data_IF_964385982633
#
_entry.id   IF_964385982633
#
_cell.length_a   1.000
_cell.length_b   1.000
_cell.length_c   1.000
_cell.angle_alpha   90.00
_cell.angle_beta   90.00
_cell.angle_gamma   90.00
#
_symmetry.space_group_name_H-M   'P 1'
#
loop_
_entity.id
_entity.type
_entity.pdbx_description
1 polymer ?
#
# COMPACT_ATOMS: atom_id res chain seq x y z
N UNK A 1 -1.63 13.18 9.17
CA UNK A 1 -0.88 12.48 8.69
C UNK A 1 -0.88 11.98 7.26
N UNK A 2 0.12 12.08 5.79
CA UNK A 2 0.01 11.16 4.76
C UNK A 2 1.72 10.73 4.82
N UNK A 3 1.65 9.57 4.16
CA UNK A 3 2.48 8.65 3.84
C UNK A 3 2.65 8.77 2.39
N UNK A 4 3.42 8.91 1.84
CA UNK A 4 3.60 9.14 0.50
C UNK A 4 4.81 8.27 -0.16
N UNK A 5 4.76 7.57 -1.83
CA UNK A 5 5.95 7.08 -1.94
C UNK A 5 6.72 7.65 -2.41
N UNK A 6 7.78 7.65 -2.51
CA UNK A 6 9.35 8.54 -3.34
C UNK A 6 8.83 8.96 -4.79
N UNK A 7 7.99 8.44 -5.29
CA UNK A 7 7.58 8.20 -7.05
C UNK A 7 5.97 8.99 -7.14
N UNK A 8 5.86 9.55 -6.15
CA UNK A 8 4.10 9.98 -6.73
C UNK A 8 4.38 11.40 -7.38
N UNK A 9 3.59 11.51 -8.31
CA UNK A 9 3.45 13.09 -9.08
C UNK A 9 3.44 13.72 -8.25
N UNK A 10 4.47 15.13 -8.58
CA UNK A 10 5.03 16.31 -7.72
C UNK A 10 3.57 17.19 -7.28
N UNK A 11 2.51 17.50 -8.21
CA UNK A 11 1.21 18.01 -7.85
C UNK A 11 0.57 16.90 -6.37
N UNK A 12 1.11 15.93 -6.01
CA UNK A 12 0.74 15.47 -4.81
C UNK A 12 1.11 16.33 -3.70
N UNK A 13 2.73 16.56 -3.72
CA UNK A 13 3.46 17.37 -2.77
C UNK A 13 2.70 18.57 -2.85
N UNK A 14 2.51 19.38 -3.85
CA UNK A 14 1.32 20.77 -3.60
C UNK A 14 0.44 20.41 -3.15
N UNK A 15 -0.51 19.80 -3.52
CA UNK A 15 -1.67 19.46 -2.72
C UNK A 15 -1.66 19.58 -1.06
N UNK A 16 -0.49 18.69 -0.73
CA UNK A 16 -0.25 18.51 0.53
C UNK A 16 0.76 19.06 1.34
N UNK A 17 0.84 20.57 0.95
CA UNK A 17 1.67 21.53 1.21
C UNK A 17 1.52 22.03 2.61
N UNK A 18 -0.02 21.93 3.17
CA UNK A 18 -0.32 22.58 4.67
C UNK A 18 -0.94 21.36 5.12
N UNK A 19 -0.42 20.14 4.76
CA UNK A 19 -0.65 18.73 5.65
C UNK A 19 0.51 18.63 6.24
N UNK A 20 0.28 17.63 7.21
CA UNK A 20 1.80 16.93 7.26
C UNK A 20 1.73 15.81 6.39
N UNK A 21 2.56 15.71 5.85
CA UNK A 21 3.00 14.05 5.11
C UNK A 21 5.04 13.95 5.33
N UNK A 22 4.88 12.41 5.20
CA UNK A 22 6.58 11.80 5.06
C UNK A 22 6.68 11.10 3.98
N UNK A 23 7.46 11.23 3.17
CA UNK A 23 7.99 10.86 1.77
C UNK A 23 8.72 9.68 2.37
N UNK A 24 8.66 8.43 1.50
CA UNK A 24 9.18 7.10 2.15
C UNK A 24 9.33 6.89 0.57
N UNK A 25 11.04 6.05 0.94
CA UNK A 25 11.52 5.38 -0.90
C UNK A 25 10.56 4.10 -0.81
N UNK A 26 10.21 3.93 -2.64
CA UNK A 26 10.01 2.58 -3.04
C UNK A 26 11.59 1.46 -2.85
N UNK A 27 10.98 0.12 -2.89
CA UNK A 27 12.20 -0.47 -2.65
C UNK A 27 13.05 -0.45 -4.27
N UNK A 28 13.92 0.02 -4.72
CA UNK A 28 14.07 0.59 -5.72
C UNK A 28 15.62 0.49 -5.90
N UNK A 29 16.72 0.34 -7.05
CA UNK A 29 18.05 0.34 -7.11
C UNK A 29 18.88 2.12 -6.57
N UNK A 30 17.85 3.03 -6.47
CA UNK A 30 18.39 4.31 -5.97
C UNK A 30 18.45 4.76 -4.85
N UNK A 31 17.48 4.32 -3.99
CA UNK A 31 17.14 4.20 -3.04
C UNK A 31 17.91 3.67 -2.06
N UNK A 32 18.36 2.46 -2.50
CA UNK A 32 19.29 1.57 -2.06
C UNK A 32 20.64 1.97 -1.92
N UNK A 33 21.00 2.87 -3.53
CA UNK A 33 22.19 3.05 -3.19
C UNK A 33 22.58 4.41 -2.52
N UNK A 34 22.01 5.67 -2.23
CA UNK A 34 21.81 6.29 -1.56
C UNK A 34 22.23 5.95 0.29
N UNK A 35 21.37 4.77 0.34
CA UNK A 35 21.87 3.93 2.03
C UNK A 35 21.12 5.44 3.15
N UNK A 36 20.00 5.70 3.10
CA UNK A 36 19.23 5.85 4.47
C UNK A 36 18.36 5.53 4.61
N UNK A 37 18.70 4.02 4.96
CA UNK A 37 17.50 2.68 5.10
C UNK A 37 17.27 2.42 6.64
N UNK A 38 17.16 3.65 7.52
CA UNK A 38 16.78 4.05 8.76
C UNK A 38 15.41 4.89 8.17
N UNK A 39 15.10 5.76 7.21
CA UNK A 39 14.31 6.25 7.02
C UNK A 39 13.37 6.31 5.63
N UNK A 40 13.76 4.84 4.82
CA UNK A 40 13.38 4.26 3.56
C UNK A 40 12.88 3.05 3.57
N UNK A 41 11.81 2.54 2.30
CA UNK A 41 11.58 1.18 2.04
C UNK A 41 10.22 1.24 2.70
N UNK A 42 8.95 2.02 3.19
CA UNK A 42 7.68 1.95 3.81
C UNK A 42 6.88 1.74 2.39
N UNK A 43 7.52 1.98 1.44
CA UNK A 43 6.40 2.00 0.08
C UNK A 43 6.53 0.79 -0.57
N UNK A 44 6.14 -0.42 0.16
CA UNK A 44 6.32 -1.64 -0.44
C UNK A 44 4.69 -1.94 -0.97
N UNK A 45 4.93 -2.82 -2.01
CA UNK A 45 3.98 -3.66 -2.72
C UNK A 45 3.99 -3.00 -4.43
N UNK A 46 2.71 -3.24 -4.83
CA UNK A 46 1.93 -2.62 -5.94
C UNK A 46 0.74 -1.89 -5.91
N UNK A 47 0.15 -1.48 -4.63
CA UNK A 47 -0.84 -0.68 -4.64
C UNK A 47 -0.90 0.26 -3.50
N UNK A 48 -1.84 1.21 -3.20
CA UNK A 48 -1.47 1.96 -1.75
C UNK A 48 -2.03 0.99 -0.99
N UNK A 49 -3.27 -0.37 -1.01
CA UNK A 49 -3.07 -1.27 -0.34
C UNK A 49 -2.11 -2.27 0.37
N UNK A 50 -0.99 -2.65 -0.55
CA UNK A 50 -0.08 -3.59 0.06
C UNK A 50 1.05 -2.68 0.61
N UNK A 51 1.10 -1.06 0.65
CA UNK A 51 2.05 -0.11 1.41
C UNK A 51 1.47 -0.26 2.87
N UNK A 52 0.00 0.05 3.05
CA UNK A 52 -0.97 0.45 3.68
C UNK A 52 -0.76 -0.95 4.77
N UNK A 53 -0.77 -2.05 4.69
CA UNK A 53 -0.47 -3.56 5.09
C UNK A 53 0.86 -3.44 5.74
N UNK A 54 1.87 -3.57 5.00
CA UNK A 54 3.14 -3.52 5.11
C UNK A 54 3.06 -2.10 6.21
N UNK A 55 3.10 -1.20 6.04
CA UNK A 55 2.88 -0.14 7.19
C UNK A 55 2.22 -0.50 8.28
N UNK A 56 1.28 -1.12 8.57
CA UNK A 56 0.64 -1.54 10.07
C UNK A 56 1.22 -2.61 10.56
N UNK A 57 1.94 -3.99 9.61
CA UNK A 57 2.67 -4.81 10.24
C UNK A 57 4.01 -4.31 10.70
N UNK A 58 4.58 -3.25 9.96
CA UNK A 58 6.08 -2.52 10.45
C UNK A 58 5.49 -2.06 12.11
N UNK A 59 4.26 -1.30 12.11
CA UNK A 59 4.30 -0.56 13.53
C UNK A 59 3.75 -1.55 14.51
N UNK A 60 3.23 -2.82 14.62
CA UNK A 60 2.96 -3.89 15.49
C UNK A 60 1.67 -3.64 15.29
N UNK A 61 0.80 -3.29 14.90
CA UNK A 61 -0.86 -3.44 14.42
C UNK A 61 -1.31 -4.94 14.97
N UNK A 62 -1.89 -5.56 15.99
CA UNK A 62 -2.21 -6.82 16.39
C UNK A 62 -3.34 -7.32 15.33
N UNK A 63 -4.56 -5.96 14.58
CA UNK A 63 -5.06 -6.47 14.16
C UNK A 63 -5.38 -5.37 13.12
N UNK A 64 -4.73 -5.86 11.69
CA UNK A 64 -5.52 -5.27 10.53
C UNK A 64 -7.02 -5.51 10.12
N UNK A 65 -7.48 -5.24 9.81
CA UNK A 65 -8.58 -5.07 8.76
C UNK A 65 -9.11 -4.30 7.67
N UNK A 66 -9.06 -5.24 6.62
CA UNK A 66 -9.68 -4.74 5.30
C UNK A 66 -11.14 -4.47 5.12
N UNK A 67 -11.29 -3.25 4.80
CA UNK A 67 -12.48 -2.53 3.99
C UNK A 67 -12.42 -2.05 2.36
N UNK A 68 -13.37 -2.16 1.62
CA UNK A 68 -13.59 -1.96 0.52
C UNK A 68 -12.36 -2.77 -0.60
N UNK A 69 -11.67 -3.59 0.22
CA UNK A 69 -10.73 -4.29 -0.64
C UNK A 69 -10.81 -5.32 -1.32
N UNK A 70 -11.88 -4.92 -2.66
CA UNK A 70 -12.81 -6.14 -3.43
C UNK A 70 -11.84 -6.80 -4.26
N UNK A 71 -10.84 -6.35 -5.06
CA UNK A 71 -10.54 -7.13 -5.80
C UNK A 71 -11.23 -8.29 -6.98
N UNK A 72 -12.33 -7.68 -7.09
CA UNK A 72 -13.03 -8.05 -7.93
C UNK A 72 -14.36 -6.79 -8.49
N UNK A 73 -15.28 -7.50 -9.89
CA UNK A 73 -16.13 -6.80 -10.00
C UNK A 73 -17.36 -6.65 -9.26
N UNK A 74 -18.58 -6.07 -8.65
CA UNK A 74 -19.81 -6.39 -8.88
C UNK A 74 -20.56 -7.03 -9.33
N UNK A 75 -21.49 -7.74 -8.77
CA UNK A 75 -22.56 -8.33 -9.82
C UNK A 75 -22.83 -8.01 -11.14
N UNK A 76 -23.18 -6.20 -11.11
CA UNK A 76 -23.12 -5.85 -12.28
C UNK A 76 -22.79 -5.29 -13.09
N UNK A 77 -20.92 -5.56 -13.22
CA UNK A 77 -19.77 -5.45 -13.94
C UNK A 77 -19.31 -4.14 -13.23
N UNK A 78 -19.27 -3.91 -12.88
CA UNK A 78 -18.83 -2.25 -12.24
C UNK A 78 -17.97 -2.99 -11.83
N UNK A 79 -16.80 -1.84 -11.49
CA UNK A 79 -15.46 -1.93 -11.18
C UNK A 79 -15.34 -0.52 -9.61
N UNK A 80 -16.08 0.36 -9.64
CA UNK A 80 -16.44 1.11 -9.03
C UNK A 80 -17.95 1.54 -8.70
N UNK A 81 -18.19 2.35 -7.62
CA UNK A 81 -19.63 3.04 -7.36
C UNK A 81 -20.03 3.64 -8.51
N UNK A 82 -21.37 3.94 -8.80
CA UNK A 82 -21.94 4.71 -9.97
C UNK A 82 -21.64 6.76 -9.74
N UNK A 83 -21.37 6.97 -8.44
CA UNK A 83 -20.86 8.19 -8.19
C UNK A 83 -19.22 8.68 -8.58
N UNK A 84 -18.78 7.57 -8.76
CA UNK A 84 -17.05 7.69 -9.05
C UNK A 84 -17.28 8.42 -10.11
N UNK A 85 -16.60 9.60 -9.89
CA UNK A 85 -16.09 10.67 -11.10
C UNK A 85 -15.53 10.39 -12.50
N UNK A 86 -14.56 9.15 -12.62
CA UNK A 86 -13.69 8.46 -13.77
C UNK A 86 -14.33 7.51 -14.38
N UNK A 87 -15.49 7.26 -14.24
CA UNK A 87 -16.13 5.90 -14.21
C UNK A 87 -16.65 5.03 -15.66
N UNK A 88 -15.81 6.55 -16.86
CA UNK A 88 -15.69 6.60 -18.16
C UNK A 88 -14.94 5.84 -18.39
N UNK A 89 -13.87 6.28 -17.78
CA UNK A 89 -11.86 5.47 -18.00
C UNK A 89 -12.16 4.02 -17.56
N UNK A 90 -13.31 2.95 -17.39
CA UNK A 90 -13.35 1.74 -17.45
C UNK A 90 -14.36 1.17 -17.49
N UNK A 91 -15.02 1.89 -18.64
CA UNK A 91 -15.97 1.36 -19.63
C UNK A 91 -14.95 0.00 -20.40
N UNK A 92 -16.11 -1.18 -20.75
CA UNK A 92 -15.43 -2.18 -21.16
C UNK A 92 -14.82 -3.22 -20.81
N UNK A 93 -13.79 -2.60 -19.25
CA UNK A 93 -12.90 -3.53 -18.61
C UNK A 93 -13.21 -4.68 -17.97
N UNK A 94 -14.94 -4.99 -17.78
CA UNK A 94 -15.26 -5.82 -17.38
C UNK A 94 -15.67 -6.97 -18.76
N UNK A 95 -16.20 -6.69 -19.77
CA UNK A 95 -16.42 -7.35 -20.67
C UNK A 95 -15.10 -8.06 -21.04
N UNK A 96 -14.29 -7.20 -21.15
CA UNK A 96 -12.54 -7.72 -21.67
C UNK A 96 -11.64 -8.78 -20.53
N UNK A 97 -12.36 -8.34 -19.02
CA UNK A 97 -11.89 -9.57 -18.24
C UNK A 97 -12.71 -10.55 -17.97
N UNK A 98 -13.74 -10.73 -18.27
CA UNK A 98 -14.95 -11.07 -17.61
C UNK A 98 -14.69 -13.19 -18.53
N UNK A 99 -14.64 -14.21 -17.18
CA UNK A 99 -13.99 -15.47 -17.26
C UNK A 99 -12.60 -15.45 -17.76
N UNK A 100 -11.87 -14.66 -18.15
CA UNK A 100 -10.50 -14.54 -18.25
C UNK A 100 -9.64 -14.74 -16.48
N UNK A 101 -10.16 -14.24 -15.93
CA UNK A 101 -9.56 -13.46 -14.23
C UNK A 101 -10.73 -14.35 -13.04
N UNK A 102 -10.43 -15.49 -12.58
CA UNK A 102 -11.74 -15.46 -11.79
C UNK A 102 -11.46 -16.04 -10.45
N UNK A 103 -11.47 -15.67 -8.69
CA UNK A 103 -11.31 -16.24 -7.83
C UNK A 103 -12.61 -16.53 -7.06
N UNK A 104 -12.25 -16.84 -5.99
CA UNK A 104 -13.30 -17.85 -4.99
C UNK A 104 -13.64 -16.33 -4.19
N UNK A 105 -14.83 -15.79 -4.31
CA UNK A 105 -15.85 -15.06 -3.72
C UNK A 105 -15.36 -15.16 -2.02
N UNK A 106 -15.70 -13.99 -1.71
CA UNK A 106 -16.00 -13.91 -0.56
C UNK A 106 -16.56 -14.82 0.47
N UNK A 107 -16.84 -15.48 1.81
CA UNK A 107 -17.05 -16.20 2.11
C UNK A 107 -17.23 -18.10 1.58
N UNK A 108 -15.97 -17.85 0.28
CA UNK A 108 -15.47 -19.31 0.07
C UNK A 108 -16.88 -20.19 -1.02
N UNK A 109 -18.06 -19.44 -0.99
CA UNK A 109 -19.33 -20.00 -2.47
C UNK A 109 -19.28 -19.16 -3.24
N UNK A 110 -18.87 -19.72 -4.14
CA UNK A 110 -19.10 -19.05 -5.66
C UNK A 110 -17.40 -18.35 -6.16
N UNK A 111 -17.27 -17.84 -7.19
CA UNK A 111 -16.53 -17.38 -8.16
C UNK A 111 -16.58 -16.02 -8.25
N UNK A 112 -15.71 -14.89 -7.95
CA UNK A 112 -15.65 -13.42 -8.41
C UNK A 112 -15.32 -13.34 -9.20
N UNK A 113 -15.49 -12.36 -10.43
CA UNK A 113 -14.58 -12.09 -11.80
C UNK A 113 -13.72 -11.27 -11.18
N UNK A 114 -12.78 -11.03 -11.76
CA UNK A 114 -11.76 -10.01 -11.32
C UNK A 114 -10.38 -9.66 -12.88
N UNK A 115 -9.23 -8.81 -12.54
CA UNK A 115 -9.04 -8.79 -13.72
C UNK A 115 -7.21 -9.12 -13.27
N UNK A 116 -6.33 -9.04 -14.23
CA UNK A 116 -5.20 -9.41 -14.05
C UNK A 116 -4.53 -8.57 -12.89
N UNK A 117 -5.00 -7.53 -13.09
CA UNK A 117 -3.93 -6.84 -11.92
C UNK A 117 -4.15 -7.12 -10.79
N UNK A 118 -5.86 -6.91 -10.81
CA UNK A 118 -6.44 -7.58 -9.14
C UNK A 118 -6.35 -8.31 -8.90
N UNK A 119 -6.09 -9.53 -9.97
CA UNK A 119 -5.36 -10.84 -9.24
C UNK A 119 -3.79 -11.07 -8.89
N UNK A 120 -3.12 -9.92 -9.59
CA UNK A 120 -1.78 -9.91 -8.99
C UNK A 120 -1.84 -9.45 -7.48
N UNK A 121 -2.46 -8.54 -7.40
CA UNK A 121 -2.58 -7.56 -5.90
C UNK A 121 -3.12 -8.82 -5.13
N UNK A 122 -4.27 -9.69 -5.47
CA UNK A 122 -4.87 -10.41 -4.42
C UNK A 122 -3.37 -11.24 -4.02
N UNK A 123 -2.61 -12.14 -4.96
CA UNK A 123 -1.66 -12.84 -4.54
C UNK A 123 0.02 -12.42 -3.87
N UNK A 124 0.02 -10.96 -4.56
CA UNK A 124 1.05 -10.11 -3.38
C UNK A 124 0.62 -10.11 -1.82
N UNK A 125 -0.88 -9.24 -1.86
CA UNK A 125 -1.62 -9.22 -0.39
C UNK A 125 -1.17 -10.82 0.13
N UNK A 126 -1.66 -11.86 -0.79
CA UNK A 126 -1.60 -13.29 0.24
C UNK A 126 -0.12 -13.57 0.73
N UNK A 127 0.89 -13.53 -0.09
CA UNK A 127 2.31 -13.91 0.08
C UNK A 127 2.94 -12.96 0.81
N UNK A 128 2.17 -11.69 1.42
CA UNK A 128 2.35 -10.27 2.65
C UNK A 128 1.58 -11.06 3.57
N UNK A 129 0.70 -11.38 3.32
CA UNK A 129 0.23 -12.34 4.74
C UNK A 129 0.27 -13.27 5.41
N UNK A 130 1.20 -13.97 4.11
CA UNK A 130 1.62 -15.91 4.49
C UNK A 130 3.19 -15.62 5.48
N UNK A 131 3.91 -14.42 5.21
CA UNK A 131 4.60 -14.09 6.34
C UNK A 131 4.14 -13.04 7.18
N UNK A 132 3.40 -12.78 7.51
CA UNK A 132 3.08 -11.88 8.40
C UNK A 132 2.96 -12.68 10.34
N UNK A 133 3.77 -12.61 10.36
CA UNK A 133 3.67 -13.21 12.18
C UNK A 133 3.30 -12.21 13.34
N UNK A 134 3.14 -10.93 13.11
CA UNK A 134 2.62 -10.11 13.80
C UNK A 134 0.87 -9.37 14.48
N UNK A 135 0.54 -9.95 12.99
CA UNK A 135 -0.75 -9.44 13.27
C UNK A 135 -1.66 -10.24 12.75
N UNK A 136 -2.88 -10.33 13.20
CA UNK A 136 -3.87 -11.34 12.34
C UNK A 136 -4.92 -10.11 11.71
N UNK A 137 -5.35 -10.84 10.27
CA UNK A 137 -5.75 -9.86 8.95
C UNK A 137 -7.07 -10.64 8.89
N UNK A 138 -8.10 -9.38 9.36
CA UNK A 138 -9.73 -9.60 8.71
C UNK A 138 -9.84 -8.86 7.58
N UNK A 139 -10.58 -9.96 6.66
CA UNK A 139 -11.13 -9.59 5.65
C UNK A 139 -12.67 -8.79 5.73
N UNK A 140 -13.34 -7.55 5.73
CA UNK A 140 -14.32 -7.06 6.09
C UNK A 140 -15.27 -6.64 4.67
N UNK A 141 -14.88 -7.26 3.32
CA UNK A 141 -14.86 -7.07 2.12
C UNK A 141 -15.96 -7.80 1.90
N UNK A 142 -17.08 -7.70 1.91
CA UNK A 142 -18.21 -9.34 1.76
C UNK A 142 -18.63 -9.35 0.55
N UNK A 143 -18.79 -8.39 -0.43
CA UNK A 143 -18.94 -8.69 -2.16
C UNK A 143 -17.36 -8.76 -2.75
N UNK A 144 -16.63 -8.83 -2.05
CA UNK A 144 -15.09 -8.85 -3.03
C UNK A 144 -14.73 -9.86 -2.84
N UNK A 145 -13.53 -10.60 -3.71
CA UNK A 145 -12.69 -11.22 -3.30
C UNK A 145 -12.32 -12.04 -2.25
N UNK A 146 -11.92 -13.74 -1.94
CA UNK A 146 -11.66 -13.93 -1.17
C UNK A 146 -10.11 -13.88 -0.92
N UNK A 147 -9.38 -13.54 0.16
CA UNK A 147 -7.87 -13.11 0.03
C UNK A 147 -7.64 -14.21 1.22
N UNK A 148 -7.18 -14.99 0.74
CA UNK A 148 -6.28 -16.39 1.38
C UNK A 148 -5.48 -15.98 3.27
N UNK A 149 -5.36 -16.27 3.57
CA UNK A 149 -4.41 -15.48 5.25
C UNK A 149 -5.22 -15.02 5.63
N UNK A 150 -6.53 -14.77 5.47
CA UNK A 150 -7.32 -13.19 6.15
C UNK A 150 -8.18 -14.20 7.06
N UNK A 151 -9.31 -13.83 8.05
CA UNK A 151 -10.41 -14.38 8.31
C UNK A 151 -11.14 -13.32 8.05
N UNK A 152 -12.58 -14.01 7.51
CA UNK A 152 -13.44 -13.29 6.87
C UNK A 152 -14.51 -12.90 8.21
N UNK A 153 -14.83 -11.69 8.13
CA UNK A 153 -15.78 -11.62 9.31
C UNK A 153 -16.86 -10.33 8.80
N UNK A 154 -17.76 -10.15 8.86
CA UNK A 154 -18.58 -8.93 8.40
C UNK A 154 -17.84 -7.86 9.45
N UNK A 155 -17.87 -6.12 8.81
CA UNK A 155 -17.56 -4.96 9.64
C UNK A 155 -17.93 -4.82 10.67
N UNK A 156 -19.19 -4.63 11.08
CA UNK A 156 -20.17 -4.62 12.22
C UNK A 156 -19.38 -5.58 13.26
N UNK A 157 -18.82 -6.76 13.10
CA UNK A 157 -18.67 -7.78 13.83
C UNK A 157 -17.36 -6.97 14.55
N UNK A 158 -16.45 -6.28 13.40
CA UNK A 158 -15.26 -6.38 13.80
C UNK A 158 -15.30 -4.89 14.43
N UNK A 159 -16.09 -4.11 14.27
CA UNK A 159 -16.95 -2.85 15.06
C UNK A 159 -16.63 -3.24 16.62
N UNK A 160 -17.88 -4.28 16.91
CA UNK A 160 -18.54 -4.85 17.85
C UNK A 160 -17.50 -5.52 18.37
N UNK A 161 -15.93 -6.25 18.40
CA UNK A 161 -15.12 -7.20 18.86
C UNK A 161 -13.79 -6.66 18.79
N UNK A 162 -13.35 -6.05 18.15
CA UNK A 162 -12.30 -5.53 17.82
C UNK A 162 -11.88 -3.86 18.46
N UNK A 163 -12.71 -2.84 18.22
CA UNK A 163 -12.57 -1.72 18.13
C UNK A 163 -13.98 -0.79 19.32
N UNK A 164 -14.55 -1.74 19.74
CA UNK A 164 -15.25 -1.49 21.06
C UNK A 164 -14.51 -0.96 22.43
N UNK A 165 -13.15 -0.85 22.40
CA UNK A 165 -12.35 -0.24 23.67
C UNK A 165 -11.46 1.01 23.20
N UNK A 166 -11.57 2.05 23.78
CA UNK A 166 -10.61 2.77 23.79
C UNK A 166 -8.41 2.66 24.68
N UNK A 167 -7.83 1.72 23.69
CA UNK A 167 -6.94 1.75 23.89
C UNK A 167 -5.82 2.86 24.38
N UNK A 168 -5.67 2.03 25.81
CA UNK A 168 -3.93 3.20 26.27
C UNK A 168 -2.66 2.78 25.51
N UNK A 169 -2.53 3.74 24.44
CA UNK A 169 -1.03 3.54 23.56
C UNK A 169 0.15 4.68 24.55
N UNK A 170 0.62 4.15 25.18
CA UNK A 170 1.60 4.59 25.68
C UNK A 170 3.30 4.79 25.27
N UNK A 171 2.59 4.61 23.74
CA UNK A 171 4.20 5.10 22.72
C UNK A 171 4.89 5.81 23.54
N UNK A 172 6.34 5.42 22.76
CA UNK A 172 8.17 6.23 23.80
C UNK A 172 7.56 7.68 22.74
N UNK A 173 7.73 8.54 22.91
CA UNK A 173 7.98 10.11 21.85
C UNK A 173 8.82 9.84 21.03
N UNK A 174 9.14 9.32 19.75
CA UNK A 174 10.16 9.53 19.01
C UNK A 174 10.89 11.12 18.84
N UNK A 175 12.02 11.29 19.23
CA UNK A 175 12.29 12.17 18.83
C UNK A 175 13.48 12.04 17.48
N UNK A 176 13.09 13.59 16.81
CA UNK A 176 14.00 13.84 15.43
C UNK A 176 15.46 14.16 15.51
N UNK A 177 16.25 13.22 14.84
CA UNK A 177 17.52 13.33 14.66
C UNK A 177 18.01 14.88 15.03
N UNK A 178 19.36 14.78 15.85
CA UNK A 178 19.66 16.32 15.88
C UNK A 178 20.15 16.78 14.26
N UNK A 179 20.34 17.94 14.37
CA UNK A 179 20.36 18.88 13.12
C UNK A 179 21.93 18.49 12.49
N UNK A 180 22.50 18.44 13.12
CA UNK A 180 24.32 17.74 12.64
C UNK A 180 24.09 16.37 12.04
N UNK A 181 23.23 15.27 12.59
CA UNK A 181 23.18 14.61 11.89
C UNK A 181 22.23 14.04 10.49
N UNK A 182 21.30 15.05 10.43
CA UNK A 182 20.34 15.44 9.90
C UNK A 182 21.27 15.63 8.37
N UNK A 183 22.01 16.79 8.65
CA UNK A 183 22.77 17.40 7.95
C UNK A 183 23.93 16.13 7.36
N UNK A 184 24.60 15.41 8.01
CA UNK A 184 25.58 14.75 7.57
C UNK A 184 24.93 13.43 6.81
N UNK A 185 23.55 12.73 7.29
CA UNK A 185 23.02 12.30 6.36
C UNK A 185 22.74 12.75 5.16
N UNK A 186 22.49 13.79 4.95
CA UNK A 186 22.34 14.97 3.27
C UNK A 186 22.98 15.12 2.86
N UNK A 187 23.89 15.53 3.45
CA UNK A 187 25.69 15.11 2.93
C UNK A 187 26.14 14.26 2.09
N UNK A 188 25.82 12.90 2.86
CA UNK A 188 26.50 11.35 2.33
C UNK A 188 25.55 11.22 1.42
N UNK A 189 23.82 11.32 1.02
CA UNK A 189 22.87 11.28 0.04
C UNK A 189 23.06 12.38 -0.85
N UNK A 190 23.77 13.62 -0.59
CA UNK A 190 24.45 14.80 -2.05
C UNK A 190 24.87 13.93 -2.56
N UNK A 191 26.70 13.54 -2.14
CA UNK A 191 27.89 13.15 -2.74
C UNK A 191 27.32 12.07 -3.60
N UNK A 192 26.59 10.83 -2.89
CA UNK A 192 26.49 9.97 -4.11
C UNK A 192 25.50 10.47 -5.15
N UNK A 193 24.38 10.90 -5.16
CA UNK A 193 23.41 11.54 -5.83
C UNK A 193 23.88 12.35 -7.29
N UNK A 194 25.02 13.04 -6.74
CA UNK A 194 26.22 13.87 -7.22
C UNK A 194 27.00 12.84 -8.41
N UNK A 195 27.78 12.15 -7.58
CA UNK A 195 28.52 10.84 -8.65
C UNK A 195 27.48 10.11 -9.10
N UNK A 196 26.83 9.61 -9.26
CA UNK A 196 25.71 8.91 -10.21
C UNK A 196 25.43 9.94 -11.51
N UNK A 197 25.32 11.61 -10.89
CA UNK A 197 24.79 12.23 -12.02
C UNK A 197 25.98 12.31 -13.14
N UNK A 198 27.30 12.39 -12.46
CA UNK A 198 28.09 12.37 -13.29
C UNK A 198 28.95 11.20 -13.95
N UNK A 199 28.57 10.36 -13.48
CA UNK A 199 28.86 9.22 -14.43
C UNK A 199 27.89 8.93 -15.38
N UNK A 200 26.31 9.49 -15.35
CA UNK A 200 25.63 9.20 -16.28
C UNK A 200 25.95 10.47 -17.75
N UNK A 201 26.52 11.23 -17.15
CA UNK A 201 27.21 12.44 -17.91
C UNK A 201 28.04 12.23 -19.02
N UNK A 202 29.18 11.03 -18.21
CA UNK A 202 30.34 10.89 -19.07
C UNK A 202 29.91 9.28 -19.55
N UNK A 203 29.10 8.68 -19.26
CA UNK A 203 28.45 7.90 -20.09
C UNK A 203 27.29 8.20 -21.72
N UNK A 204 26.77 9.28 -21.68
CA UNK A 204 26.30 9.78 -22.61
C UNK A 204 27.30 10.26 -23.79
N UNK A 205 28.60 10.47 -23.25
CA UNK A 205 29.37 11.24 -24.33
C UNK A 205 29.66 9.54 -25.27
N UNK A 206 29.53 8.64 -24.96
CA UNK A 206 30.32 7.02 -25.24
C UNK A 206 29.34 6.71 -26.44
#
# INVERSE_FOLDING_TARGET
MFVCAGVVHPKTIEYLKNKTFIITQKILAFPYYINLKNFCYAAIGFSVAHMAYEFATHLNYKNIIFIGQDLAYAEDGFSHTKDYSNLDKHEGHFQRDKGKFQCLAYGGNGKAESSEVWTMFRFFLQDTISRNIISTTYNCTEGGARIEGTIEKPFLWACENLLDKDLNKPFEKLEPLSLNKQNEFLLKAYYKVYQSIKHCRDFSKI
#
